data_IF_072239615593
#
_entry.id   IF_072239615593
#
_cell.length_a   1.000
_cell.length_b   1.000
_cell.length_c   1.000
_cell.angle_alpha   90.00
_cell.angle_beta   90.00
_cell.angle_gamma   90.00
#
_symmetry.space_group_name_H-M   'P 1'
#
loop_
_entity.id
_entity.type
_entity.pdbx_description
1 polymer ?
#
# COMPACT_ATOMS: atom_id res chain seq x y z
N UNK A 1 2.15 10.04 -25.72
CA UNK A 1 1.26 9.67 -24.51
C UNK A 1 0.16 8.55 -25.09
N UNK A 2 0.28 7.29 -24.57
CA UNK A 2 -0.87 6.23 -25.02
C UNK A 2 -2.25 6.93 -23.94
N UNK A 3 -3.02 6.97 -25.12
CA UNK A 3 -4.60 7.54 -24.59
C UNK A 3 -5.42 6.31 -23.79
N UNK A 4 -5.00 6.53 -23.12
CA UNK A 4 -5.45 5.40 -22.23
C UNK A 4 -7.13 6.05 -21.67
N UNK A 5 -8.37 5.41 -21.26
CA UNK A 5 -9.84 5.48 -20.92
C UNK A 5 -10.05 6.11 -19.07
N UNK A 6 -10.26 6.72 -19.15
CA UNK A 6 -10.57 7.50 -17.93
C UNK A 6 -11.09 6.40 -17.00
N UNK A 7 -11.03 6.19 -15.70
CA UNK A 7 -11.70 5.21 -14.75
C UNK A 7 -12.47 5.26 -13.47
N UNK A 8 -11.66 6.86 -13.23
CA UNK A 8 -12.44 7.28 -12.13
C UNK A 8 -11.59 8.43 -11.84
N UNK A 9 -12.37 9.61 -11.34
CA UNK A 9 -11.75 11.16 -11.35
C UNK A 9 -11.44 11.35 -9.77
N UNK A 10 -10.36 11.87 -8.97
CA UNK A 10 -9.98 12.12 -8.37
C UNK A 10 -10.19 13.53 -7.66
N UNK A 11 -10.27 14.19 -6.27
CA UNK A 11 -10.09 15.16 -6.10
C UNK A 11 -8.86 15.68 -6.22
N UNK A 12 -8.12 16.72 -6.09
CA UNK A 12 -6.77 17.22 -6.59
C UNK A 12 -5.95 16.64 -5.33
N UNK A 13 -6.64 16.88 -4.32
CA UNK A 13 -5.17 16.53 -2.93
C UNK A 13 -5.14 14.80 -3.06
N UNK A 14 -5.94 14.20 -3.31
CA UNK A 14 -6.20 12.71 -3.17
C UNK A 14 -5.33 11.98 -4.47
N UNK A 15 -5.40 13.00 -5.84
CA UNK A 15 -4.50 12.82 -6.86
C UNK A 15 -3.36 12.96 -6.03
N UNK A 16 -2.83 14.02 -5.83
CA UNK A 16 -1.44 14.27 -5.10
C UNK A 16 -0.80 13.00 -4.12
N UNK A 17 -2.18 12.36 -3.28
CA UNK A 17 -1.54 11.65 -2.47
C UNK A 17 -1.34 9.91 -2.73
N UNK A 18 -2.16 9.89 -3.80
CA UNK A 18 -2.09 8.74 -4.46
C UNK A 18 -0.36 8.92 -5.30
N UNK A 19 0.11 9.85 -6.13
CA UNK A 19 1.32 10.03 -6.90
C UNK A 19 2.25 9.71 -5.48
N UNK A 20 2.03 10.40 -4.60
CA UNK A 20 3.41 10.13 -3.37
C UNK A 20 3.05 8.61 -3.12
N UNK A 21 1.93 7.91 -2.98
CA UNK A 21 1.72 6.76 -2.74
C UNK A 21 2.58 5.94 -3.84
N UNK A 22 2.38 5.96 -4.93
CA UNK A 22 3.17 5.42 -6.16
C UNK A 22 4.46 5.35 -6.27
N UNK A 23 5.04 6.45 -5.93
CA UNK A 23 6.31 6.70 -5.93
C UNK A 23 7.04 6.33 -4.59
N UNK A 24 6.41 5.95 -3.17
CA UNK A 24 6.83 5.36 -2.09
C UNK A 24 7.17 3.78 -2.61
N UNK A 25 5.99 3.05 -2.95
CA UNK A 25 5.57 1.69 -3.63
C UNK A 25 6.96 1.42 -4.77
N UNK A 26 7.03 2.43 -5.70
CA UNK A 26 8.44 2.37 -6.45
C UNK A 26 9.79 2.49 -5.84
N UNK A 27 9.74 2.33 -5.01
CA UNK A 27 11.37 2.86 -4.09
C UNK A 27 11.42 1.34 -3.59
N UNK A 28 10.61 0.57 -3.08
CA UNK A 28 10.32 -0.85 -2.61
C UNK A 28 10.50 -1.81 -3.38
N UNK A 29 9.86 -1.59 -4.63
CA UNK A 29 9.69 -2.32 -5.85
C UNK A 29 9.44 -1.68 -6.85
N UNK A 30 10.55 -1.65 -7.99
CA UNK A 30 10.40 -0.80 -9.23
C UNK A 30 9.44 -1.95 -10.60
N UNK A 31 9.53 -3.23 -10.11
CA UNK A 31 8.19 -3.61 -10.95
C UNK A 31 7.12 -3.87 -9.85
N UNK A 32 6.47 -2.92 -9.40
CA UNK A 32 5.59 -3.34 -8.69
C UNK A 32 4.06 -3.20 -9.59
N UNK A 33 3.27 -4.15 -9.13
CA UNK A 33 2.09 -4.10 -9.10
C UNK A 33 0.98 -3.65 -8.31
N UNK A 34 0.03 -3.00 -9.19
CA UNK A 34 -1.00 -2.68 -8.32
C UNK A 34 -2.50 -3.20 -8.73
N UNK A 35 -3.40 -3.59 -7.70
CA UNK A 35 -4.75 -4.16 -8.12
C UNK A 35 -5.81 -3.23 -7.82
N UNK A 36 -6.45 -2.59 -8.68
CA UNK A 36 -7.36 -1.45 -9.28
C UNK A 36 -8.87 -1.91 -9.13
N UNK A 37 -9.09 -1.42 -8.06
CA UNK A 37 -10.66 -2.05 -7.65
C UNK A 37 -11.83 -0.59 -7.78
N UNK A 38 -13.08 -0.80 -8.58
CA UNK A 38 -13.87 0.48 -8.66
C UNK A 38 -15.16 0.07 -7.89
N UNK A 39 -15.82 0.32 -6.72
CA UNK A 39 -16.87 0.28 -6.72
C UNK A 39 -17.47 1.50 -6.28
N UNK A 40 -19.00 1.47 -6.36
CA UNK A 40 -19.58 3.10 -6.16
C UNK A 40 -19.11 4.21 -6.78
N UNK A 41 -18.50 5.09 -5.58
CA UNK A 41 -17.94 6.48 -5.99
C UNK A 41 -16.51 6.54 -4.83
N UNK A 42 -15.70 5.01 -5.40
CA UNK A 42 -14.18 4.87 -4.84
C UNK A 42 -13.56 4.01 -5.50
N UNK A 43 -12.48 4.68 -5.55
CA UNK A 43 -10.89 3.50 -5.91
C UNK A 43 -10.48 2.74 -5.05
N UNK A 44 -10.08 1.76 -4.99
CA UNK A 44 -9.29 1.36 -4.40
C UNK A 44 -8.05 0.91 -4.95
N UNK A 45 -6.90 1.09 -4.30
CA UNK A 45 -5.87 0.27 -4.71
C UNK A 45 -4.89 -0.76 -4.09
N UNK A 46 -4.67 -1.89 -4.08
CA UNK A 46 -3.62 -3.25 -3.33
C UNK A 46 -2.58 -3.45 -3.77
N UNK A 47 -1.50 -3.39 -2.99
CA UNK A 47 -0.59 -3.33 -2.81
C UNK A 47 0.03 -4.25 -2.18
N UNK A 48 1.35 -5.19 -2.59
CA UNK A 48 2.20 -5.82 -1.77
C UNK A 48 3.58 -5.63 -2.25
N UNK A 49 3.49 -4.66 -0.54
CA UNK A 49 4.43 -4.48 -0.09
C UNK A 49 5.76 -5.59 -0.05
N UNK A 50 7.26 -5.52 -0.13
CA UNK A 50 8.17 -6.17 0.32
C UNK A 50 7.91 -7.19 1.92
N UNK A 51 6.57 -6.75 2.54
CA UNK A 51 6.83 -7.51 4.08
C UNK A 51 5.63 -8.49 3.82
N UNK A 52 5.38 -9.47 2.94
CA UNK A 52 4.15 -10.40 3.42
C UNK A 52 3.06 -9.71 3.56
N UNK A 53 2.30 -8.58 3.48
CA UNK A 53 1.25 -7.86 4.00
C UNK A 53 0.80 -6.84 2.52
N UNK A 54 -0.39 -7.05 2.35
CA UNK A 54 -1.73 -6.37 1.53
C UNK A 54 -1.83 -5.12 1.89
N UNK A 55 -1.02 -3.94 1.65
CA UNK A 55 -1.46 -2.37 1.53
C UNK A 55 -2.72 -2.25 0.89
N UNK A 56 -4.04 -1.81 1.61
CA UNK A 56 -5.34 -1.09 0.57
C UNK A 56 -5.22 0.46 1.25
N UNK A 57 -5.36 0.88 -0.15
CA UNK A 57 -5.09 2.61 -0.39
C UNK A 57 -6.70 2.65 -0.86
N UNK A 58 -7.37 3.05 -0.19
CA UNK A 58 -8.59 3.50 -0.65
C UNK A 58 -8.63 5.28 -0.90
N UNK A 59 -9.48 5.78 -1.88
CA UNK A 59 -10.02 7.51 -2.21
C UNK A 59 -11.13 7.13 -2.52
N UNK A 60 -12.00 8.19 -2.25
CA UNK A 60 -12.97 8.48 -2.99
C UNK A 60 -12.85 9.06 -4.16
N UNK A 61 -13.75 9.01 -5.02
CA UNK A 61 -13.69 9.11 -6.81
C UNK A 61 -14.98 9.28 -7.17
N UNK A 62 -15.54 10.40 -7.97
CA UNK A 62 -16.56 10.30 -8.90
C UNK A 62 -16.03 10.11 -10.36
N UNK A 63 -17.35 10.13 -11.17
CA UNK A 63 -17.36 9.38 -12.44
C UNK A 63 -16.17 8.09 -12.51
N UNK A 64 -17.03 7.11 -11.41
CA UNK A 64 -16.30 5.70 -11.70
C UNK A 64 -16.85 5.10 -12.59
N UNK A 65 -16.01 4.75 -13.63
CA UNK A 65 -16.35 2.96 -14.16
C UNK A 65 -16.68 2.07 -13.12
N UNK A 66 -17.92 1.57 -13.34
CA UNK A 66 -17.89 0.21 -12.46
C UNK A 66 -17.46 -0.59 -12.81
N UNK A 67 -17.31 -1.57 -11.78
CA UNK A 67 -16.93 -3.38 -12.06
C UNK A 67 -15.45 -3.29 -12.44
N UNK A 68 -14.82 -2.30 -12.26
CA UNK A 68 -13.42 -2.33 -12.70
C UNK A 68 -12.92 -3.05 -11.66
N UNK A 69 -11.65 -4.42 -11.85
CA UNK A 69 -10.81 -4.99 -11.08
C UNK A 69 -9.61 -5.75 -11.97
N UNK A 70 -8.69 -4.98 -11.87
CA UNK A 70 -7.61 -4.75 -12.93
C UNK A 70 -6.56 -4.63 -12.63
N UNK A 71 -5.08 -5.28 -12.93
CA UNK A 71 -4.05 -5.49 -12.44
C UNK A 71 -2.99 -4.27 -13.03
N UNK A 72 -2.55 -3.66 -12.67
CA UNK A 72 -1.92 -2.55 -13.28
C UNK A 72 -0.17 -2.62 -12.98
N UNK A 73 0.80 -2.09 -13.41
CA UNK A 73 1.94 -1.66 -13.54
C UNK A 73 2.11 -0.26 -12.67
N UNK A 74 2.74 -0.55 -11.65
CA UNK A 74 2.77 1.14 -10.69
C UNK A 74 4.01 1.90 -11.37
N UNK A 75 4.65 1.60 -12.37
CA UNK A 75 5.53 2.97 -13.05
C UNK A 75 4.80 3.07 -14.29
N UNK A 76 3.74 2.74 -15.08
CA UNK A 76 2.87 3.07 -15.72
C UNK A 76 1.59 3.81 -15.51
N UNK A 77 1.25 3.34 -14.77
CA UNK A 77 0.23 3.86 -13.97
C UNK A 77 0.62 5.57 -13.08
N UNK A 78 1.89 5.47 -12.56
CA UNK A 78 2.61 6.76 -11.79
C UNK A 78 2.89 7.99 -13.44
N UNK A 79 3.50 7.24 -14.35
CA UNK A 79 4.11 8.05 -15.55
C UNK A 79 2.28 8.94 -15.92
N UNK A 80 1.49 8.41 -16.48
CA UNK A 80 0.35 8.88 -16.62
C UNK A 80 -0.52 9.86 -15.73
N UNK A 81 -0.11 9.27 -14.57
CA UNK A 81 -0.62 10.72 -13.67
C UNK A 81 0.26 11.56 -14.00
N UNK A 82 1.41 11.31 -13.46
CA UNK A 82 2.52 12.54 -13.60
C UNK A 82 2.69 13.32 -14.97
N UNK A 83 1.44 12.94 -16.10
CA UNK A 83 1.77 13.52 -17.66
C UNK A 83 0.41 14.58 -17.25
N UNK A 84 -0.32 14.45 -16.45
CA UNK A 84 -1.40 15.33 -16.69
C UNK A 84 -0.87 17.07 -15.56
N UNK A 85 -1.47 17.90 -15.91
CA UNK A 85 -1.57 19.26 -15.37
C UNK A 85 -1.88 19.32 -13.67
N UNK A 86 -2.73 18.44 -13.37
CA UNK A 86 -3.14 17.72 -12.01
C UNK A 86 -3.49 16.42 -12.10
N UNK A 87 -2.94 15.42 -11.48
CA UNK A 87 -3.27 13.99 -11.67
C UNK A 87 -4.45 13.55 -10.81
N UNK A 88 -5.36 13.99 -11.51
CA UNK A 88 -6.89 13.83 -11.38
C UNK A 88 -7.46 12.40 -11.99
N UNK A 89 -7.03 12.10 -13.09
CA UNK A 89 -7.70 11.02 -14.01
C UNK A 89 -7.23 9.87 -13.87
N UNK A 90 -7.88 8.86 -13.26
CA UNK A 90 -6.76 7.24 -13.29
C UNK A 90 -7.15 6.76 -14.93
N UNK A 91 -6.41 6.32 -14.94
CA UNK A 91 -6.35 5.61 -16.44
C UNK A 91 -6.86 4.23 -16.32
N UNK A 92 -7.46 3.71 -17.13
CA UNK A 92 -7.30 2.30 -17.55
C UNK A 92 -5.97 1.79 -18.09
N UNK A 93 -5.01 1.33 -17.38
CA UNK A 93 -3.61 1.13 -18.17
C UNK A 93 -4.10 -0.79 -18.46
N UNK A 94 -3.87 -1.46 -19.50
CA UNK A 94 -3.56 -2.69 -20.02
C UNK A 94 -3.66 -3.42 -19.25
N UNK A 95 -4.24 -4.87 -19.21
CA UNK A 95 -4.28 -6.03 -18.17
C UNK A 95 -3.10 -6.61 -18.61
N UNK A 96 -2.23 -6.63 -16.87
CA UNK A 96 -1.10 -7.90 -16.85
C UNK A 96 -1.71 -8.59 -16.42
N UNK A 97 -1.47 -10.05 -16.38
CA UNK A 97 -1.68 -11.08 -15.98
C UNK A 97 -1.56 -11.30 -14.97
N UNK A 98 -2.45 -11.08 -13.47
CA UNK A 98 -1.75 -11.43 -12.10
C UNK A 98 -0.89 -11.80 -11.55
N UNK A 99 0.54 -11.67 -11.74
CA UNK A 99 1.30 -12.44 -11.06
C UNK A 99 1.40 -11.61 -9.67
N UNK A 100 0.94 -12.49 -8.71
CA UNK A 100 1.22 -12.42 -7.26
C UNK A 100 0.06 -11.68 -6.40
N UNK A 101 -1.00 -10.65 -7.15
CA UNK A 101 -2.31 -10.12 -6.19
C UNK A 101 -3.25 -11.27 -6.85
N UNK A 102 -3.10 -12.35 -6.52
CA UNK A 102 -4.27 -13.53 -6.58
C UNK A 102 -5.41 -13.28 -6.17
N UNK A 103 -4.95 -13.07 -4.74
CA UNK A 103 -6.51 -13.26 -3.54
C UNK A 103 -6.98 -11.75 -3.52
N UNK A 104 -8.06 -11.88 -3.85
CA UNK A 104 -9.16 -10.87 -4.05
C UNK A 104 -9.42 -10.58 -2.33
N UNK A 105 -8.94 -9.43 -1.57
CA UNK A 105 -9.20 -9.37 -0.56
C UNK A 105 -10.34 -9.75 -0.21
N UNK A 106 -11.39 -10.52 1.27
CA UNK A 106 -12.10 -11.21 1.57
C UNK A 106 -13.23 -9.86 1.27
N UNK A 107 -14.03 -9.96 0.60
CA UNK A 107 -15.62 -9.24 1.01
C UNK A 107 -15.99 -9.37 2.36
N UNK A 108 -16.27 -8.14 3.22
CA UNK A 108 -16.32 -8.11 4.55
C UNK A 108 -17.29 -8.94 4.85
N UNK A 109 -17.99 -9.03 5.59
CA UNK A 109 -18.31 -7.21 7.08
C UNK A 109 -16.88 -7.32 7.66
N UNK A 110 -15.81 -6.29 7.43
CA UNK A 110 -15.19 -6.00 7.73
C UNK A 110 -15.51 -5.41 9.40
N UNK A 111 -14.79 -6.00 10.15
CA UNK A 111 -14.92 -5.90 11.64
C UNK A 111 -13.55 -4.61 12.20
N UNK A 112 -14.04 -3.82 12.37
CA UNK A 112 -13.03 -2.72 13.38
C UNK A 112 -12.47 -3.67 14.40
N UNK A 113 -11.15 -3.48 13.93
CA UNK A 113 -9.93 -4.37 14.98
C UNK A 113 -9.76 -3.58 16.02
N UNK A 114 -9.71 -4.07 17.75
CA UNK A 114 -9.93 -3.93 18.83
C UNK A 114 -8.82 -2.90 18.92
N UNK A 115 -7.75 -2.74 17.97
CA UNK A 115 -6.02 -1.54 18.03
C UNK A 115 -6.51 -0.37 17.99
N UNK A 116 -7.45 0.62 17.85
CA UNK A 116 -7.72 1.65 17.65
C UNK A 116 -7.18 2.15 16.39
N UNK A 117 -7.09 3.45 16.42
CA UNK A 117 -7.13 4.64 15.12
C UNK A 117 -5.34 4.57 14.80
N UNK A 118 -4.93 4.62 13.83
CA UNK A 118 -3.69 4.95 12.89
C UNK A 118 -2.85 5.79 13.71
N UNK A 119 -3.36 6.66 14.21
CA UNK A 119 -2.76 7.57 15.30
C UNK A 119 -2.57 7.15 16.87
N UNK A 120 -3.00 6.29 17.00
CA UNK A 120 -2.68 5.69 18.44
C UNK A 120 -1.95 4.82 18.44
N UNK A 121 -1.22 3.83 17.51
CA UNK A 121 -0.44 2.92 16.70
C UNK A 121 1.01 3.53 16.69
N UNK A 122 0.79 4.93 16.41
CA UNK A 122 1.95 5.38 16.25
C UNK A 122 3.44 5.69 16.96
N UNK A 123 2.89 6.45 18.25
CA UNK A 123 3.71 6.24 19.43
C UNK A 123 3.88 4.63 19.86
N UNK A 124 3.32 3.71 19.93
CA UNK A 124 3.38 2.32 20.04
C UNK A 124 4.47 1.89 19.05
N UNK A 125 4.34 1.66 17.88
CA UNK A 125 5.63 2.12 16.41
C UNK A 125 6.58 2.31 17.09
N UNK A 126 6.66 3.70 17.65
CA UNK A 126 8.07 4.25 17.83
C UNK A 126 8.83 3.85 18.75
N UNK A 127 7.88 3.27 20.03
CA UNK A 127 8.41 2.86 20.81
C UNK A 127 9.10 1.43 20.74
N UNK A 128 8.49 0.41 20.12
CA UNK A 128 8.94 -1.02 19.69
C UNK A 128 10.26 -0.86 18.83
N UNK A 129 10.48 0.45 17.90
CA UNK A 129 11.37 0.74 16.82
C UNK A 129 12.83 1.23 17.94
N UNK A 130 12.20 1.97 18.97
CA UNK A 130 13.51 2.56 20.08
C UNK A 130 13.96 1.36 20.94
N UNK A 131 13.03 0.51 21.00
CA UNK A 131 13.15 -1.08 21.25
C UNK A 131 14.09 -1.49 20.68
N UNK A 132 14.02 -2.37 19.89
CA UNK A 132 14.30 -3.01 18.79
C UNK A 132 15.74 -2.39 18.77
N UNK A 133 16.13 -0.97 18.59
CA UNK A 133 17.74 -0.55 18.04
C UNK A 133 18.50 -0.31 19.40
N UNK A 134 17.55 -0.37 20.46
CA UNK A 134 18.56 -0.13 21.96
C UNK A 134 18.94 -2.15 22.43
N UNK A 135 18.37 -3.09 21.83
CA UNK A 135 18.38 -4.61 22.00
C UNK A 135 19.57 -4.90 20.86
N UNK A 136 19.36 -4.23 20.10
CA UNK A 136 19.97 -4.28 18.48
C UNK A 136 21.84 -3.99 19.26
N UNK A 137 22.03 -2.57 19.49
CA UNK A 137 22.92 -2.51 20.06
C UNK A 137 23.95 -2.84 21.22
N UNK A 138 22.84 -3.41 22.32
CA UNK A 138 23.42 -4.32 23.43
C UNK A 138 23.86 -6.05 22.93
N UNK A 139 23.71 -5.87 21.17
CA UNK A 139 23.98 -7.01 21.30
C UNK A 139 25.22 -7.29 20.24
N UNK A 140 26.26 -6.06 20.47
CA UNK A 140 26.93 -5.86 19.58
C UNK A 140 26.93 -5.27 17.87
N UNK A 141 27.99 -4.75 17.27
CA UNK A 141 28.05 -4.37 15.88
C UNK A 141 27.76 -4.67 14.80
N UNK A 142 27.42 -6.12 15.06
CA UNK A 142 27.22 -6.80 13.15
C UNK A 142 25.92 -8.11 14.16
N UNK A 143 25.25 -8.01 14.55
CA UNK A 143 24.03 -9.16 15.11
C UNK A 143 23.97 -9.83 13.67
N UNK A 144 23.65 -11.67 14.03
CA UNK A 144 23.40 -11.97 12.32
C UNK A 144 21.65 -11.91 12.09
N UNK A 145 21.50 -12.12 11.10
CA UNK A 145 20.13 -12.15 10.85
C UNK A 145 19.06 -12.87 11.51
N UNK A 146 19.57 -13.79 11.69
CA UNK A 146 18.51 -14.79 12.46
C UNK A 146 18.11 -14.08 14.32
N UNK A 147 19.77 -13.63 14.60
CA UNK A 147 19.39 -12.86 15.52
C UNK A 147 18.55 -11.03 15.62
N UNK A 148 18.52 -11.06 14.65
CA UNK A 148 17.25 -9.76 14.82
C UNK A 148 16.12 -10.23 14.27
N UNK A 149 16.22 -10.82 13.70
CA UNK A 149 14.50 -11.13 13.33
C UNK A 149 13.73 -12.00 14.26
N UNK A 150 14.63 -13.12 15.74
CA UNK A 150 14.26 -12.98 16.93
C UNK A 150 13.95 -11.96 17.80
N UNK A 151 14.61 -11.03 17.66
CA UNK A 151 14.42 -9.80 18.58
C UNK A 151 13.16 -9.11 18.04
N UNK A 152 13.36 -9.33 16.76
CA UNK A 152 12.06 -8.21 15.75
C UNK A 152 10.95 -8.86 16.23
N UNK A 153 10.71 -10.62 16.67
CA UNK A 153 9.56 -11.45 16.52
C UNK A 153 9.06 -11.44 17.95
N UNK A 154 10.43 -11.34 19.13
CA UNK A 154 9.70 -11.09 20.48
C UNK A 154 8.88 -9.71 20.64
N UNK A 155 9.80 -8.55 20.55
CA UNK A 155 8.77 -7.36 20.39
C UNK A 155 7.66 -7.41 19.59
N UNK A 156 7.04 -8.22 18.34
CA UNK A 156 6.14 -7.82 17.69
C UNK A 156 4.96 -8.79 18.46
N UNK A 157 5.23 -9.84 18.72
CA UNK A 157 4.68 -10.40 19.70
C UNK A 157 4.10 -9.78 20.93
N UNK A 158 4.83 -9.12 21.56
CA UNK A 158 4.50 -8.63 23.26
C UNK A 158 3.96 -7.55 23.00
N UNK A 159 4.14 -6.80 22.16
CA UNK A 159 3.20 -5.73 21.78
C UNK A 159 1.56 -6.25 21.21
N UNK A 160 1.52 -7.18 21.09
CA UNK A 160 0.25 -8.09 20.38
C UNK A 160 -0.31 -7.86 18.64
N UNK A 161 1.11 -7.82 18.40
CA UNK A 161 0.48 -7.54 16.67
C UNK A 161 1.21 -8.74 16.01
N UNK A 162 1.54 -10.09 17.18
CA UNK A 162 1.87 -10.87 16.62
C UNK A 162 0.33 -12.42 16.79
N UNK A 163 -0.37 -12.91 15.31
CA UNK A 163 -1.41 -13.56 15.95
C UNK A 163 -1.24 -14.37 14.87
#
# INVERSE_FOLDING_TARGET
>A
VANYPTIAQLEPSDGTRLVALLKRIMRWDQNAYTRVITKDDAIGFYVEPPFKVIAHFLFPAFAVTPLIDNVMRVDELLTQLLSQAEPVKVPLIADFEPFGLGAKPPEGPWQQGERGIAGDLAPKVQTAIAEFKLKMQSLGANPSREVSESVANEIWERAGWGG
#
